data_IF_623602684973
#
_entry.id   IF_623602684973
#
_cell.length_a   1.000
_cell.length_b   1.000
_cell.length_c   1.000
_cell.angle_alpha   90.00
_cell.angle_beta   90.00
_cell.angle_gamma   90.00
#
_symmetry.space_group_name_H-M   'P 1'
#
loop_
_entity.id
_entity.type
_entity.pdbx_description
1 polymer ?
#
# COMPACT_ATOMS: atom_id res chain seq x y z
N UNK A 1 14.62 -20.03 -7.34
CA UNK A 1 14.94 -18.94 -6.05
C UNK A 1 13.56 -17.94 -5.07
N UNK A 2 13.22 -18.52 -3.73
CA UNK A 2 12.19 -18.44 -3.38
C UNK A 2 11.63 -16.62 -3.40
N UNK A 3 10.50 -16.75 -3.76
CA UNK A 3 9.76 -15.23 -3.34
C UNK A 3 9.34 -15.38 -1.90
N UNK A 4 10.12 -14.31 -1.29
CA UNK A 4 10.12 -13.98 0.22
C UNK A 4 9.01 -13.08 0.41
N UNK A 5 8.09 -13.34 1.03
CA UNK A 5 6.90 -12.22 1.70
C UNK A 5 7.64 -10.37 1.56
N UNK A 6 9.15 -10.71 2.43
CA UNK A 6 9.86 -8.89 2.71
C UNK A 6 10.52 -8.74 1.46
N UNK A 7 10.43 -9.74 0.47
CA UNK A 7 10.89 -9.74 -1.12
C UNK A 7 10.01 -8.80 -1.61
N UNK A 8 8.79 -9.28 -1.58
CA UNK A 8 7.30 -8.89 -2.69
C UNK A 8 7.44 -7.85 -2.28
N UNK A 9 7.16 -7.44 -0.44
CA UNK A 9 6.86 -6.02 -0.06
C UNK A 9 8.16 -5.06 -0.37
N UNK A 10 9.30 -5.57 -0.47
CA UNK A 10 10.14 -4.17 -0.97
C UNK A 10 10.37 -3.85 -2.52
N UNK A 11 9.90 -5.00 -3.18
CA UNK A 11 9.18 -4.66 -4.89
C UNK A 11 8.29 -3.86 -4.91
N UNK A 12 7.25 -4.06 -3.98
CA UNK A 12 6.15 -3.01 -4.08
C UNK A 12 6.68 -1.79 -3.67
N UNK A 13 7.64 -1.79 -3.01
CA UNK A 13 7.89 -0.37 -2.10
C UNK A 13 8.84 0.03 -3.07
N UNK A 14 9.37 0.29 -3.83
CA UNK A 14 10.13 -0.25 -4.76
C UNK A 14 9.86 0.51 -6.39
N UNK A 15 8.70 -0.45 -6.76
CA UNK A 15 8.13 0.23 -7.76
C UNK A 15 6.82 1.72 -7.50
N UNK A 16 6.47 1.75 -6.34
CA UNK A 16 5.71 3.12 -5.87
C UNK A 16 6.54 4.18 -6.27
N UNK A 17 7.83 4.03 -5.58
CA UNK A 17 9.24 4.90 -5.66
C UNK A 17 9.31 5.04 -3.42
N UNK A 18 8.69 4.82 -2.73
CA UNK A 18 8.56 4.94 -1.21
C UNK A 18 9.65 4.32 -0.81
N UNK A 19 10.67 3.23 -1.41
CA UNK A 19 11.77 2.83 -0.69
C UNK A 19 12.44 3.90 0.55
N UNK A 20 12.25 4.89 0.55
CA UNK A 20 13.14 6.02 1.45
C UNK A 20 11.40 6.75 2.47
N UNK A 21 10.94 6.06 2.26
CA UNK A 21 9.39 6.80 3.26
C UNK A 21 10.05 6.23 4.12
N UNK A 22 9.74 7.27 5.58
CA UNK A 22 9.34 7.08 6.90
C UNK A 22 8.28 5.93 7.40
N UNK A 23 8.42 5.40 8.50
CA UNK A 23 7.27 4.42 9.16
C UNK A 23 6.48 5.40 8.94
N UNK A 24 5.14 5.00 9.03
CA UNK A 24 3.86 6.28 8.99
C UNK A 24 3.38 5.58 10.49
N UNK A 25 3.00 6.23 11.08
CA UNK A 25 2.17 5.68 12.70
C UNK A 25 0.56 4.74 11.82
N UNK A 26 0.63 3.86 12.96
CA UNK A 26 -0.27 2.74 12.32
C UNK A 26 -0.91 2.31 13.94
N UNK A 27 -2.55 2.32 13.91
CA UNK A 27 -3.06 2.39 12.99
C UNK A 27 -3.42 3.71 12.12
N UNK A 28 -4.23 3.27 10.83
CA UNK A 28 -4.07 5.06 10.35
C UNK A 28 -5.54 5.80 11.47
N UNK A 29 -5.56 6.79 11.46
CA UNK A 29 -6.67 7.61 12.65
C UNK A 29 -7.98 7.26 11.90
N UNK A 30 -8.55 6.77 12.64
CA UNK A 30 -10.10 6.94 12.69
C UNK A 30 -11.03 8.01 12.79
N UNK A 31 -11.41 8.14 11.43
CA UNK A 31 -12.16 9.65 11.25
C UNK A 31 -11.68 11.00 10.36
N UNK A 32 -10.45 10.42 9.39
CA UNK A 32 -10.17 10.70 8.14
C UNK A 32 -10.89 10.93 6.84
N UNK A 33 -12.28 11.88 7.35
CA UNK A 33 -12.60 12.19 5.74
C UNK A 33 -11.98 12.04 4.19
N UNK A 34 -12.40 10.97 3.94
CA UNK A 34 -11.41 11.19 2.66
C UNK A 34 -12.68 11.88 1.46
N UNK A 35 -12.79 12.90 1.48
CA UNK A 35 -13.41 13.66 0.48
C UNK A 35 -13.22 13.44 -0.75
N UNK A 36 -13.71 13.71 -1.95
CA UNK A 36 -13.69 13.08 -3.47
C UNK A 36 -13.15 14.21 -4.01
N UNK A 37 -13.02 15.47 -3.55
CA UNK A 37 -12.92 16.94 -3.92
C UNK A 37 -11.89 17.18 -3.30
N UNK A 38 -10.84 16.28 -2.30
CA UNK A 38 -9.72 16.69 -1.23
C UNK A 38 -8.27 15.67 -2.42
N UNK A 39 -7.76 16.51 -3.08
CA UNK A 39 -6.74 16.21 -3.63
C UNK A 39 -6.78 16.71 -4.92
N UNK A 40 -5.45 16.24 -6.02
CA UNK A 40 -5.44 16.24 -7.44
C UNK A 40 -5.45 15.13 -7.76
N UNK A 41 -6.26 15.06 -9.32
CA UNK A 41 -6.76 13.85 -9.71
C UNK A 41 -5.31 12.77 -10.10
N UNK A 42 -5.40 11.69 -9.87
CA UNK A 42 -3.85 11.02 -10.26
C UNK A 42 -4.20 11.10 -11.56
N UNK A 43 -2.97 11.20 -12.15
CA UNK A 43 -2.07 11.35 -13.33
C UNK A 43 -2.33 10.01 -14.32
N UNK A 44 -1.91 9.19 -13.33
CA UNK A 44 -2.05 7.19 -13.95
C UNK A 44 -2.55 6.90 -12.73
N UNK A 45 -4.04 6.08 -13.72
CA UNK A 45 -4.84 5.32 -12.95
C UNK A 45 -4.39 3.83 -12.90
N UNK A 46 -3.41 3.63 -13.74
CA UNK A 46 -3.06 2.36 -14.06
C UNK A 46 -2.04 1.90 -12.65
N UNK A 47 -1.10 2.84 -12.68
CA UNK A 47 -0.21 2.40 -11.64
C UNK A 47 -0.74 2.65 -10.57
N UNK A 48 -1.68 3.27 -10.10
CA UNK A 48 -2.48 3.10 -8.80
C UNK A 48 -3.33 1.52 -8.51
N UNK A 49 -4.28 1.25 -9.91
CA UNK A 49 -4.87 -0.11 -9.98
C UNK A 49 -4.05 -1.23 -9.71
N UNK A 50 -2.39 -1.01 -10.30
CA UNK A 50 -1.62 -2.17 -10.14
C UNK A 50 -0.86 -1.83 -8.58
N UNK A 51 -0.68 -0.84 -7.94
CA UNK A 51 -0.22 -1.10 -6.62
C UNK A 51 -1.53 -1.17 -5.48
N UNK A 52 -3.16 -1.17 -5.61
CA UNK A 52 -3.57 -1.66 -5.25
C UNK A 52 -4.01 -3.09 -4.97
N UNK A 53 -3.59 -3.62 -6.56
CA UNK A 53 -3.65 -5.08 -6.45
C UNK A 53 -2.92 -5.78 -5.67
N UNK A 54 -1.50 -5.72 -5.93
CA UNK A 54 -0.63 -5.84 -5.10
C UNK A 54 -0.26 -5.77 -3.73
N UNK A 55 -0.93 -4.88 -3.37
CA UNK A 55 -1.47 -4.66 -1.94
C UNK A 55 -2.64 -5.67 -1.32
N UNK A 56 -3.41 -5.82 -2.15
CA UNK A 56 -4.12 -6.75 -1.88
C UNK A 56 -3.55 -8.27 -1.51
N UNK A 57 -3.31 -8.49 -2.88
CA UNK A 57 -2.37 -9.80 -2.82
C UNK A 57 -1.63 -9.88 -1.34
N UNK A 58 -0.68 -8.91 -0.99
CA UNK A 58 0.08 -9.36 0.32
C UNK A 58 -0.69 -9.01 0.97
N UNK A 59 -2.09 -8.33 1.59
CA UNK A 59 -2.76 -8.74 2.71
C UNK A 59 -3.55 -9.74 2.55
N UNK A 60 -4.09 -10.36 1.37
CA UNK A 60 -4.73 -12.22 1.46
C UNK A 60 -3.85 -12.74 2.25
N UNK A 61 -2.98 -12.96 1.38
CA UNK A 61 -1.47 -13.83 1.50
C UNK A 61 -0.85 -14.00 3.01
N UNK A 62 -1.16 -12.63 3.75
CA UNK A 62 -0.51 -12.72 5.06
C UNK A 62 -1.23 -11.49 6.21
N UNK A 63 -2.30 -12.49 6.64
CA UNK A 63 -3.64 -11.92 7.41
C UNK A 63 -2.93 -11.43 8.95
N UNK A 64 -0.87 -11.64 8.94
CA UNK A 64 -0.37 -10.96 10.18
C UNK A 64 -0.47 -9.35 9.57
N UNK A 65 -0.54 -8.85 8.40
CA UNK A 65 0.23 -7.68 8.02
C UNK A 65 -1.35 -6.93 8.15
N UNK A 66 -2.71 -7.53 7.71
CA UNK A 66 -3.64 -6.53 7.95
C UNK A 66 -4.21 -6.28 9.40
N UNK A 67 -4.36 -4.97 9.88
CA UNK A 67 -5.27 -4.50 11.08
C UNK A 67 -6.44 -5.07 10.59
N UNK A 68 -7.19 -6.18 11.09
CA UNK A 68 -8.00 -6.86 11.88
C UNK A 68 -8.50 -6.10 12.98
N UNK A 69 -9.93 -4.80 12.78
CA UNK A 69 -10.84 -4.56 13.70
C UNK A 69 -11.47 -5.17 13.82
#
# INVERSE_FOLDING_TARGET
MALTWSKYTRDILADAGMLRSKAATTPLPTGVKFTLEAGNALTNAEAYRRLIGRLLYLGFTRPDISHTT
#
